data_IF_667126004853
#
_entry.id   IF_667126004853
#
_cell.length_a   1.000
_cell.length_b   1.000
_cell.length_c   1.000
_cell.angle_alpha   90.00
_cell.angle_beta   90.00
_cell.angle_gamma   90.00
#
_symmetry.space_group_name_H-M   'P 1'
#
loop_
_entity.id
_entity.type
_entity.pdbx_description
1 polymer ?
#
# COMPACT_ATOMS: atom_id res chain seq x y z
N UNK A 1 5.86 -13.51 -4.01
CA UNK A 1 5.81 -12.21 -5.06
C UNK A 1 5.37 -11.27 -4.24
N UNK A 2 6.33 -10.14 -4.41
CA UNK A 2 5.90 -9.24 -3.70
C UNK A 2 5.02 -8.29 -4.29
N UNK A 3 3.91 -7.60 -3.42
CA UNK A 3 2.52 -6.89 -3.79
C UNK A 3 2.12 -6.42 -3.02
N UNK A 4 1.22 -5.50 -3.50
CA UNK A 4 0.63 -4.62 -2.44
C UNK A 4 -1.36 -5.29 -2.65
N UNK A 5 -1.99 -4.94 -1.18
CA UNK A 5 -3.41 -5.13 -1.99
C UNK A 5 -4.07 -4.35 -1.06
N UNK A 6 -5.29 -3.74 -1.79
CA UNK A 6 -6.12 -3.03 -1.11
C UNK A 6 -8.03 -3.97 -1.04
N UNK A 7 -8.18 -4.00 0.08
CA UNK A 7 -9.69 -4.45 -0.27
C UNK A 7 -10.89 -3.66 -0.63
N UNK A 8 -11.87 -3.90 -1.21
CA UNK A 8 -12.66 -2.82 -1.93
C UNK A 8 -13.76 -3.03 -0.84
N UNK A 9 -13.61 -3.58 -0.07
CA UNK A 9 -15.07 -3.03 0.85
C UNK A 9 -14.79 -3.98 2.42
N UNK A 10 -14.77 -3.29 3.74
CA UNK A 10 -14.64 -3.96 4.89
C UNK A 10 -15.39 -5.58 5.17
N UNK A 11 -16.21 -5.64 4.10
CA UNK A 11 -16.46 -7.44 3.79
C UNK A 11 -15.60 -8.07 3.01
N UNK A 12 -14.75 -7.39 2.23
CA UNK A 12 -13.95 -8.31 1.76
C UNK A 12 -12.32 -8.14 2.33
N UNK A 13 -12.42 -7.16 3.16
CA UNK A 13 -10.88 -7.27 4.43
C UNK A 13 -11.06 -7.45 5.33
N UNK A 14 -12.41 -7.95 5.47
CA UNK A 14 -12.59 -9.27 6.85
C UNK A 14 -12.13 -10.62 6.18
N UNK A 15 -12.71 -10.75 5.25
CA UNK A 15 -12.50 -12.21 4.24
C UNK A 15 -10.72 -12.50 4.12
N UNK A 16 -10.00 -11.30 3.52
CA UNK A 16 -8.83 -11.12 3.67
C UNK A 16 -8.16 -11.74 4.81
N UNK A 17 -8.67 -11.18 5.93
CA UNK A 17 -8.30 -11.94 7.00
C UNK A 17 -8.38 -13.27 7.50
N UNK A 18 -9.47 -13.98 6.88
CA UNK A 18 -9.99 -15.42 7.37
C UNK A 18 -8.95 -16.07 6.11
N UNK A 19 -8.35 -15.50 4.84
CA UNK A 19 -7.52 -16.32 3.89
C UNK A 19 -9.21 -17.26 3.11
N UNK A 20 -9.99 -16.24 2.96
CA UNK A 20 -11.01 -16.31 2.20
C UNK A 20 -11.14 -15.76 0.70
N UNK A 21 -11.59 -15.87 -0.14
CA UNK A 21 -11.17 -15.34 -1.26
C UNK A 21 -12.48 -15.06 -2.27
N UNK A 22 -13.22 -14.21 -2.85
CA UNK A 22 -13.57 -13.76 -3.78
C UNK A 22 -13.17 -12.37 -4.82
N UNK A 23 -13.58 -13.17 -6.16
CA UNK A 23 -13.20 -12.48 -7.28
C UNK A 23 -13.44 -10.94 -7.41
N UNK A 24 -12.84 -9.93 -7.40
CA UNK A 24 -13.30 -8.60 -7.07
C UNK A 24 -12.97 -8.24 -5.82
N UNK A 25 -13.06 -9.14 -4.60
CA UNK A 25 -12.51 -8.35 -3.23
C UNK A 25 -11.15 -7.26 -3.07
N UNK A 26 -10.67 -7.37 -4.04
CA UNK A 26 -8.64 -6.95 -3.63
C UNK A 26 -8.40 -6.13 -5.11
N UNK A 27 -8.23 -5.03 -5.01
CA UNK A 27 -7.73 -4.52 -5.69
C UNK A 27 -5.85 -4.16 -5.51
N UNK A 28 -4.82 -4.99 -6.63
CA UNK A 28 -3.30 -5.45 -6.74
C UNK A 28 -2.35 -4.88 -7.52
N UNK A 29 -1.57 -4.77 -6.60
CA UNK A 29 -0.03 -4.25 -7.23
C UNK A 29 0.99 -5.29 -6.94
N UNK A 30 1.24 -5.91 -8.35
CA UNK A 30 2.28 -6.85 -8.16
C UNK A 30 3.34 -6.01 -8.63
N UNK A 31 4.34 -6.66 -8.33
CA UNK A 31 5.97 -5.76 -7.93
C UNK A 31 6.99 -6.72 -8.75
N UNK A 32 7.33 -6.24 -10.14
CA UNK A 32 8.16 -7.49 -10.52
C UNK A 32 9.89 -6.87 -9.54
N UNK A 33 10.76 -7.25 -9.44
CA UNK A 33 12.27 -6.74 -9.27
C UNK A 33 12.61 -5.50 -9.35
N UNK A 34 12.21 -4.62 -10.43
CA UNK A 34 12.98 -3.61 -11.04
C UNK A 34 12.00 -2.47 -10.81
N UNK A 35 10.44 -2.74 -10.51
CA UNK A 35 9.60 -2.20 -9.75
C UNK A 35 9.53 -2.03 -8.18
N UNK A 36 10.02 -2.78 -7.46
CA UNK A 36 10.32 -2.99 -6.38
C UNK A 36 11.46 -2.50 -5.86
N UNK A 37 12.42 -2.80 -6.61
CA UNK A 37 13.99 -1.72 -6.38
C UNK A 37 13.44 -0.52 -6.65
N UNK A 38 12.84 0.07 -7.37
CA UNK A 38 12.54 1.09 -8.06
C UNK A 38 11.29 1.64 -6.77
N UNK A 39 10.69 1.11 -5.86
CA UNK A 39 9.51 1.44 -4.95
C UNK A 39 11.13 1.92 -3.58
N UNK A 40 11.56 1.18 -3.54
CA UNK A 40 12.52 1.42 -1.96
C UNK A 40 13.42 2.39 -2.54
N UNK A 41 13.72 2.43 -3.83
CA UNK A 41 14.64 3.64 -4.44
C UNK A 41 14.30 5.05 -3.81
N UNK A 42 12.52 5.56 -3.91
CA UNK A 42 12.36 6.42 -3.42
C UNK A 42 12.39 6.90 -2.45
N UNK A 43 12.38 6.23 -1.84
CA UNK A 43 12.87 6.33 0.11
C UNK A 43 11.59 6.57 0.43
N UNK A 44 10.33 6.27 0.11
CA UNK A 44 8.94 6.31 0.70
C UNK A 44 8.92 5.18 1.54
N UNK A 45 9.05 4.00 1.07
CA UNK A 45 8.67 3.18 2.70
C UNK A 45 9.44 3.25 4.45
N UNK A 46 10.28 3.68 4.02
CA UNK A 46 11.23 4.45 5.26
C UNK A 46 10.67 5.74 5.65
N UNK A 47 10.30 6.56 4.68
CA UNK A 47 9.31 7.91 5.45
C UNK A 47 8.05 7.28 5.86
N UNK A 48 7.40 6.49 5.11
CA UNK A 48 6.22 6.06 5.49
C UNK A 48 6.60 5.06 7.21
N UNK A 49 7.74 4.13 7.31
CA UNK A 49 7.96 3.08 8.62
C UNK A 49 8.13 4.49 9.48
N UNK A 50 8.66 5.28 9.73
CA UNK A 50 9.30 6.47 10.72
C UNK A 50 7.79 7.11 10.67
N UNK A 51 7.48 8.03 10.08
CA UNK A 51 6.16 8.97 10.38
C UNK A 51 4.88 8.26 10.90
N UNK A 52 4.68 6.93 10.05
CA UNK A 52 3.31 5.99 10.49
C UNK A 52 3.56 5.02 11.69
N UNK A 53 4.68 4.78 12.07
CA UNK A 53 5.00 3.96 12.84
C UNK A 53 4.84 2.37 12.68
N UNK A 54 4.94 1.65 11.35
CA UNK A 54 5.06 0.74 10.67
C UNK A 54 6.08 -0.40 10.24
N UNK A 55 6.38 -1.01 9.71
CA UNK A 55 7.17 -1.61 9.94
C UNK A 55 7.16 -2.42 8.91
N UNK A 56 7.19 -1.65 7.50
CA UNK A 56 7.54 -2.26 5.96
C UNK A 56 8.68 -2.81 5.70
N UNK A 57 8.91 -4.34 5.72
CA UNK A 57 10.41 -4.99 4.90
C UNK A 57 10.42 -5.86 4.49
N UNK A 58 11.60 -6.79 4.08
CA UNK A 58 10.99 -7.81 3.27
C UNK A 58 10.97 -8.95 3.68
N UNK A 59 10.69 -9.23 5.03
CA UNK A 59 10.30 -10.27 6.06
C UNK A 59 9.16 -10.35 6.47
N UNK A 60 8.26 -9.05 6.50
CA UNK A 60 6.60 -9.60 7.56
C UNK A 60 6.35 -9.08 6.59
N UNK A 61 4.92 -9.37 6.65
CA UNK A 61 3.82 -8.41 6.08
C UNK A 61 3.26 -7.53 6.90
N UNK A 62 2.99 -6.35 6.16
CA UNK A 62 2.36 -5.21 7.33
C UNK A 62 1.08 -5.19 6.64
N UNK A 63 0.32 -3.90 7.32
CA UNK A 63 -0.92 -2.99 7.63
C UNK A 63 -0.74 -1.79 7.88
N UNK A 64 -1.28 -1.05 6.67
CA UNK A 64 -1.90 0.36 7.22
C UNK A 64 -3.66 0.07 7.18
N UNK A 65 -4.17 0.68 8.43
CA UNK A 65 -5.97 1.26 8.04
C UNK A 65 -5.53 2.30 9.00
N UNK A 66 -7.20 2.87 8.92
CA UNK A 66 -7.73 3.78 9.72
C UNK A 66 -7.38 5.14 8.73
N UNK A 67 -8.69 5.71 8.73
CA UNK A 67 -8.18 7.23 7.91
C UNK A 67 -7.19 7.80 7.70
N UNK A 68 -7.18 8.70 9.21
CA UNK A 68 -5.85 9.40 9.23
C UNK A 68 -4.70 9.30 9.04
N UNK A 69 -4.24 7.79 9.32
CA UNK A 69 -2.90 7.02 9.02
C UNK A 69 -2.94 7.05 6.98
N UNK A 70 -3.98 6.44 6.73
CA UNK A 70 -4.15 6.28 5.25
C UNK A 70 -4.18 8.03 4.63
N UNK A 71 -4.64 8.99 4.86
CA UNK A 71 -4.67 10.65 4.51
C UNK A 71 -3.25 10.47 5.08
N UNK A 72 -1.90 10.90 5.82
CA UNK A 72 -0.85 10.86 6.19
C UNK A 72 -0.01 10.04 5.37
N UNK A 73 -0.17 8.64 4.69
CA UNK A 73 0.25 7.73 3.60
C UNK A 73 0.01 8.33 2.06
N UNK A 74 -0.78 9.26 2.20
CA UNK A 74 -1.40 9.91 0.74
C UNK A 74 -0.59 11.11 0.84
N UNK A 75 -0.26 11.73 1.44
CA UNK A 75 0.70 13.12 1.35
C UNK A 75 2.23 12.57 1.80
N UNK A 76 2.40 11.29 1.75
CA UNK A 76 4.04 10.97 1.86
C UNK A 76 3.90 10.45 0.28
N UNK A 77 3.11 9.57 0.23
CA UNK A 77 3.58 9.45 -1.61
C UNK A 77 3.28 9.98 -2.57
N UNK A 78 2.04 11.56 -2.19
CA UNK A 78 2.29 12.22 -3.50
C UNK A 78 3.56 13.35 -3.30
N UNK A 79 4.44 13.73 -2.01
CA UNK A 79 5.14 14.67 -1.64
C UNK A 79 6.58 13.72 -2.57
N UNK A 80 6.84 12.36 -2.39
CA UNK A 80 7.63 11.63 -2.95
C UNK A 80 7.01 11.96 -4.57
N UNK A 81 6.32 11.63 -4.87
CA UNK A 81 5.77 11.69 -6.50
C UNK A 81 6.42 12.79 -7.08
N UNK A 82 5.73 14.02 -6.52
CA UNK A 82 6.68 15.10 -6.88
C UNK A 82 7.96 15.22 -7.29
N UNK A 83 8.69 14.87 -5.77
CA UNK A 83 10.27 14.82 -6.07
C UNK A 83 10.67 14.06 -6.77
N UNK A 84 10.66 12.47 -7.24
CA UNK A 84 11.07 11.59 -7.95
C UNK A 84 10.33 11.11 -9.17
N UNK A 85 9.18 11.68 -9.78
CA UNK A 85 8.59 11.34 -10.69
C UNK A 85 8.38 9.51 -11.29
N UNK A 86 8.30 8.97 -9.86
CA UNK A 86 8.47 7.28 -10.37
C UNK A 86 7.30 7.06 -10.53
N UNK A 87 6.77 6.59 -11.58
CA UNK A 87 5.61 5.73 -12.30
C UNK A 87 4.93 4.91 -11.09
N UNK A 88 5.54 3.86 -10.18
CA UNK A 88 5.38 2.98 -8.94
C UNK A 88 4.49 3.61 -8.16
N UNK A 89 5.51 4.98 -7.71
CA UNK A 89 4.58 6.04 -6.93
C UNK A 89 3.10 6.53 -7.04
N UNK A 90 2.69 6.40 -8.64
CA UNK A 90 1.45 7.19 -9.01
C UNK A 90 0.46 5.64 -9.00
N UNK A 91 1.09 4.66 -8.75
CA UNK A 91 0.50 3.50 -8.83
C UNK A 91 -0.27 2.85 -6.89
N UNK A 92 0.85 3.14 -6.29
CA UNK A 92 0.94 3.55 -4.67
C UNK A 92 -0.22 4.23 -4.27
N UNK A 93 -0.08 5.46 -4.59
CA UNK A 93 -1.08 6.46 -4.78
C UNK A 93 -2.40 6.32 -4.75
N UNK A 94 -2.60 5.46 -6.57
CA UNK A 94 -3.48 5.09 -6.16
C UNK A 94 -4.63 3.90 -5.72
N UNK A 95 -3.39 3.06 -5.24
CA UNK A 95 -4.16 1.89 -4.19
C UNK A 95 -4.59 2.88 -2.90
N UNK A 96 -3.77 3.49 -2.32
CA UNK A 96 -3.65 4.10 -1.04
C UNK A 96 -5.41 5.28 -1.37
N UNK A 97 -5.74 5.87 -2.34
CA UNK A 97 -7.07 6.29 -2.51
C UNK A 97 -8.13 5.84 -2.41
N UNK A 98 -7.83 4.26 -3.26
CA UNK A 98 -9.10 2.88 -3.20
C UNK A 98 -9.04 2.56 -1.44
N UNK A 99 -8.19 2.92 -0.61
CA UNK A 99 -8.34 2.28 0.28
C UNK A 99 -8.90 3.74 1.48
N UNK A 100 -8.82 4.43 0.82
CA UNK A 100 -9.46 6.07 1.88
C UNK A 100 -10.77 5.56 1.01
N UNK A 101 -10.96 5.70 0.08
CA UNK A 101 -12.58 5.41 -0.87
C UNK A 101 -13.43 4.51 -0.29
N UNK A 102 -12.79 3.34 -0.34
CA UNK A 102 -13.80 2.06 0.55
C UNK A 102 -13.79 1.83 2.29
N UNK A 103 -13.01 3.12 3.16
CA UNK A 103 -12.83 2.94 4.04
C UNK A 103 -11.99 1.61 4.20
N UNK A 104 -11.26 0.92 3.97
CA UNK A 104 -10.31 -0.02 3.96
C UNK A 104 -8.72 -0.11 5.11
N UNK A 105 -8.05 -0.75 3.98
CA UNK A 105 -6.35 -0.89 4.43
C UNK A 105 -5.47 -1.08 3.30
N UNK A 106 -4.50 -0.92 3.38
CA UNK A 106 -3.49 -0.83 2.40
C UNK A 106 -2.55 -2.36 3.09
N UNK A 107 -2.08 -3.19 2.47
CA UNK A 107 -1.56 -4.15 2.93
C UNK A 107 -0.22 -4.66 1.67
N UNK A 108 0.82 -4.90 2.89
CA UNK A 108 2.01 -4.81 2.08
C UNK A 108 2.20 -6.20 2.29
N UNK A 109 2.34 -7.31 1.27
CA UNK A 109 3.37 -8.74 0.98
C UNK A 109 4.63 -8.65 0.70
N UNK A 110 5.21 -8.29 1.30
CA UNK A 110 7.04 -8.24 0.86
C UNK A 110 7.77 -9.24 1.81
#
# INVERSE_FOLDING_TARGET
MKHISVPTSKAAMSRLNLDTYITGDLIELYLNKEQYQALWKTGVIEQMNKALNIMIDDFEDEKLSGNDRLLHAQQIIESKLISTHCEILQKLLTLVNSAIKHNTGLFFYF
#
